data_IF_833378000877
#
_entry.id   IF_833378000877
#
_cell.length_a   1.000
_cell.length_b   1.000
_cell.length_c   1.000
_cell.angle_alpha   90.00
_cell.angle_beta   90.00
_cell.angle_gamma   90.00
#
_symmetry.space_group_name_H-M   'P 1'
#
loop_
_entity.id
_entity.type
_entity.pdbx_description
1 polymer ?
#
# COMPACT_ATOMS: atom_id res chain seq x y z
N UNK A 1 11.63 -1.78 -27.16
CA UNK A 1 11.32 -2.66 -28.04
C UNK A 1 9.83 -3.22 -27.82
N UNK A 2 8.85 -3.18 -28.68
CA UNK A 2 7.60 -3.34 -28.54
C UNK A 2 7.49 -4.86 -29.05
N UNK A 3 7.07 -5.59 -27.50
CA UNK A 3 6.97 -6.74 -28.22
C UNK A 3 5.34 -7.25 -28.64
N UNK A 4 4.88 -8.09 -29.71
CA UNK A 4 4.12 -7.63 -30.56
C UNK A 4 3.76 -9.71 -30.46
N UNK A 5 3.10 -9.85 -29.74
CA UNK A 5 3.76 -11.19 -28.91
C UNK A 5 2.06 -11.83 -29.90
N UNK A 6 2.20 -13.04 -30.58
CA UNK A 6 0.75 -14.08 -30.65
C UNK A 6 0.93 -15.05 -30.10
N UNK A 7 -0.22 -15.55 -29.36
CA UNK A 7 -0.29 -16.64 -29.02
C UNK A 7 -1.30 -17.74 -29.00
N UNK A 8 -1.42 -18.63 -29.07
CA UNK A 8 -2.77 -19.82 -29.79
C UNK A 8 -2.33 -21.17 -28.89
N UNK A 9 -3.69 -21.61 -27.89
CA UNK A 9 -3.33 -22.88 -27.29
C UNK A 9 -3.88 -23.81 -28.67
N UNK A 10 -2.67 -24.83 -28.22
CA UNK A 10 -3.36 -25.92 -29.01
C UNK A 10 -2.73 -27.36 -28.50
N UNK A 11 -3.75 -28.32 -28.04
CA UNK A 11 -3.88 -29.13 -26.73
C UNK A 11 -3.61 -29.06 -25.46
N UNK A 12 -3.88 -27.51 -25.04
CA UNK A 12 -3.58 -26.96 -24.04
C UNK A 12 -2.32 -26.67 -23.87
N UNK A 13 -1.37 -26.46 -24.74
CA UNK A 13 0.16 -26.11 -25.24
C UNK A 13 -0.43 -24.34 -25.49
N UNK A 14 0.01 -23.78 -24.71
CA UNK A 14 -0.07 -22.30 -25.39
C UNK A 14 1.48 -22.23 -26.20
N UNK A 15 1.71 -21.87 -27.36
CA UNK A 15 2.68 -21.68 -28.58
C UNK A 15 2.35 -20.01 -29.11
N UNK A 16 3.62 -19.38 -29.34
CA UNK A 16 3.72 -18.44 -30.09
C UNK A 16 3.05 -18.80 -32.04
N UNK A 17 2.68 -17.90 -32.60
CA UNK A 17 2.10 -18.35 -33.91
C UNK A 17 2.40 -16.65 -34.51
N UNK A 18 3.07 -17.21 -36.10
CA UNK A 18 3.38 -16.22 -36.93
C UNK A 18 1.71 -15.44 -37.62
N UNK A 19 1.46 -15.95 -38.15
CA UNK A 19 -0.16 -15.64 -38.40
C UNK A 19 -1.31 -15.25 -37.67
N UNK A 20 -2.33 -14.36 -37.93
CA UNK A 20 -3.23 -14.36 -37.31
C UNK A 20 -4.35 -15.08 -37.53
N UNK A 21 -4.47 -15.89 -37.08
CA UNK A 21 -5.95 -16.83 -37.20
C UNK A 21 -7.06 -16.87 -35.87
N UNK A 22 -8.26 -18.17 -36.31
CA UNK A 22 -8.90 -18.27 -35.17
C UNK A 22 -8.72 -18.49 -33.63
N UNK A 23 -8.99 -18.02 -32.63
CA UNK A 23 -8.38 -18.58 -31.58
C UNK A 23 -7.34 -17.83 -30.95
N UNK A 24 -6.31 -16.89 -32.26
CA UNK A 24 -5.03 -16.63 -31.49
C UNK A 24 -5.30 -15.42 -30.53
N UNK A 25 -4.49 -15.04 -29.13
CA UNK A 25 -4.44 -13.98 -28.73
C UNK A 25 -3.51 -13.19 -28.72
N UNK A 26 -3.67 -12.14 -28.89
CA UNK A 26 -2.42 -10.92 -29.50
C UNK A 26 -1.86 -10.08 -28.42
N UNK A 27 -1.05 -9.86 -27.56
CA UNK A 27 -0.78 -9.39 -26.59
C UNK A 27 0.73 -7.71 -27.19
N UNK A 28 -0.36 -6.81 -26.29
CA UNK A 28 0.37 -5.47 -27.00
C UNK A 28 1.12 -5.10 -25.93
N UNK A 29 1.97 -5.10 -25.75
CA UNK A 29 3.01 -4.37 -24.46
C UNK A 29 3.51 -3.39 -25.29
N UNK A 30 3.16 -1.62 -24.61
CA UNK A 30 3.19 -0.56 -24.90
C UNK A 30 3.98 -0.13 -26.47
N UNK A 31 2.93 -0.77 -27.26
CA UNK A 31 2.83 -0.49 -28.28
C UNK A 31 2.88 0.45 -29.17
N UNK A 32 3.33 0.73 -30.26
CA UNK A 32 4.02 2.18 -31.01
C UNK A 32 3.08 2.81 -31.79
N UNK A 33 2.66 4.08 -31.81
CA UNK A 33 1.55 4.06 -32.87
C UNK A 33 0.96 3.36 -34.09
N UNK A 34 2.51 3.24 -34.88
CA UNK A 34 2.43 2.58 -36.27
C UNK A 34 1.89 0.90 -35.88
N UNK A 35 1.97 0.11 -34.58
CA UNK A 35 1.41 -0.99 -34.73
C UNK A 35 -0.21 -0.72 -33.94
N UNK A 36 -0.46 0.22 -33.28
CA UNK A 36 -1.94 0.05 -32.79
C UNK A 36 -2.45 0.75 -34.00
N UNK A 37 -1.97 1.41 -35.22
CA UNK A 37 -2.78 1.46 -36.47
C UNK A 37 -2.88 0.50 -37.21
N UNK A 38 -1.52 -0.35 -37.28
CA UNK A 38 -1.88 -2.00 -38.05
C UNK A 38 -2.71 -2.42 -37.34
N UNK A 39 -2.84 -2.99 -36.47
CA UNK A 39 -4.38 -3.68 -35.37
C UNK A 39 -5.44 -2.89 -35.87
N UNK A 40 -5.41 -1.83 -35.54
CA UNK A 40 -7.00 -0.98 -35.77
C UNK A 40 -7.34 -1.13 -37.17
N UNK A 41 -6.92 -1.20 -38.09
CA UNK A 41 -6.89 -1.25 -39.73
C UNK A 41 -7.10 -2.47 -39.74
N UNK A 42 -6.49 -3.27 -38.88
CA UNK A 42 -7.10 -5.09 -39.77
C UNK A 42 -7.87 -5.36 -38.93
N UNK A 43 -8.28 -4.88 -37.83
CA UNK A 43 -9.70 -5.95 -36.85
C UNK A 43 -10.78 -4.62 -36.99
N UNK A 44 -10.78 -3.80 -38.12
CA UNK A 44 -12.01 -2.75 -37.94
C UNK A 44 -11.70 -1.84 -36.92
N UNK A 45 -10.86 -1.85 -35.69
CA UNK A 45 -11.51 -0.90 -34.70
C UNK A 45 -11.20 0.48 -34.54
N UNK A 46 -11.65 1.07 -33.69
CA UNK A 46 -11.26 2.89 -33.41
C UNK A 46 -10.01 2.92 -32.81
N UNK A 47 -9.10 3.88 -33.53
CA UNK A 47 -7.69 3.85 -32.86
C UNK A 47 -7.71 4.40 -31.60
N UNK A 48 -8.79 5.02 -31.31
CA UNK A 48 -8.30 5.47 -29.92
C UNK A 48 -9.17 4.28 -28.92
N UNK A 49 -9.62 3.70 -29.15
CA UNK A 49 -10.11 2.22 -28.46
C UNK A 49 -8.88 1.38 -28.27
N UNK A 50 -8.04 1.57 -29.13
CA UNK A 50 -6.75 0.30 -29.11
C UNK A 50 -5.67 1.36 -28.26
N UNK A 51 -6.10 2.25 -28.46
CA UNK A 51 -4.42 3.17 -27.46
C UNK A 51 -5.03 3.46 -26.13
N UNK A 52 -6.49 3.71 -25.74
CA UNK A 52 -7.36 3.91 -24.88
C UNK A 52 -6.55 3.46 -23.58
N UNK A 53 -5.87 1.79 -23.46
CA UNK A 53 -5.37 1.12 -22.46
C UNK A 53 -3.99 1.94 -21.79
N UNK A 54 -3.26 2.99 -22.96
CA UNK A 54 -2.16 3.27 -22.80
C UNK A 54 -2.02 4.73 -22.22
N UNK A 55 -3.05 5.37 -21.57
CA UNK A 55 -3.49 6.72 -21.07
C UNK A 55 -3.93 6.20 -19.43
N UNK A 56 -2.68 6.54 -18.26
CA UNK A 56 -2.83 6.23 -17.22
C UNK A 56 -4.22 6.75 -16.43
N UNK A 57 -5.16 7.33 -16.95
CA UNK A 57 -5.77 8.09 -16.65
C UNK A 57 -7.39 7.56 -17.10
N UNK A 58 -7.30 6.60 -17.92
CA UNK A 58 -8.45 6.02 -18.49
C UNK A 58 -9.35 5.24 -17.66
N UNK A 59 -10.60 5.15 -17.69
CA UNK A 59 -11.70 4.89 -16.60
C UNK A 59 -12.11 3.04 -17.39
N UNK A 60 -11.80 2.57 -16.40
CA UNK A 60 -12.49 1.16 -16.14
C UNK A 60 -14.11 1.43 -16.74
N UNK A 61 -14.16 0.43 -18.33
CA UNK A 61 -15.35 0.63 -18.43
C UNK A 61 -15.42 -0.61 -19.34
N UNK A 62 -17.14 -1.09 -20.03
CA UNK A 62 -17.06 -1.99 -21.46
C UNK A 62 -18.06 -0.89 -22.10
N UNK A 63 -17.65 -0.91 -23.12
CA UNK A 63 -18.07 -0.52 -24.38
C UNK A 63 -18.19 -1.63 -25.51
N UNK A 64 -19.38 -1.54 -26.18
CA UNK A 64 -19.50 -2.76 -27.10
C UNK A 64 -19.90 -2.21 -28.96
N UNK A 65 -19.43 -1.87 -29.92
CA UNK A 65 -19.25 -1.65 -31.03
C UNK A 65 -19.68 -2.90 -31.37
N UNK A 66 -19.86 -2.55 -32.77
CA UNK A 66 -20.42 -3.76 -33.64
C UNK A 66 -19.95 -4.60 -34.05
N UNK A 67 -18.20 -4.18 -34.10
CA UNK A 67 -17.37 -5.62 -34.79
C UNK A 67 -16.30 -6.05 -33.91
N UNK A 68 -16.22 -5.30 -32.53
CA UNK A 68 -15.69 -5.57 -31.20
C UNK A 68 -16.56 -5.36 -29.68
N UNK A 69 -15.54 -5.80 -29.23
CA UNK A 69 -15.81 -5.44 -27.73
C UNK A 69 -15.00 -4.86 -26.81
N UNK A 70 -14.65 -3.63 -26.64
CA UNK A 70 -13.18 -3.22 -25.50
C UNK A 70 -14.28 -3.30 -24.34
N UNK A 71 -13.00 -3.88 -23.37
CA UNK A 71 -13.04 -4.09 -21.81
C UNK A 71 -11.74 -3.65 -21.15
N UNK A 72 -12.10 -2.23 -20.26
CA UNK A 72 -10.74 -1.62 -19.58
C UNK A 72 -10.91 -2.02 -18.87
N UNK A 73 -9.80 -2.15 -17.84
CA UNK A 73 -9.94 -2.34 -16.31
C UNK A 73 -8.87 -2.12 -15.69
N UNK A 74 -8.80 -1.89 -14.43
CA UNK A 74 -7.31 -1.39 -13.87
C UNK A 74 -6.70 -2.58 -13.45
N UNK A 75 -5.64 -3.08 -13.57
CA UNK A 75 -4.76 -4.46 -12.79
C UNK A 75 -3.61 -3.33 -12.03
N UNK A 76 -3.17 -4.20 -11.02
CA UNK A 76 -2.47 -3.67 -10.29
C UNK A 76 -0.70 -3.47 -10.55
N UNK A 77 0.08 -2.19 -10.80
CA UNK A 77 1.07 -2.24 -10.62
C UNK A 77 2.26 -1.94 -10.02
N UNK A 78 3.73 -2.40 -10.18
CA UNK A 78 4.81 -1.77 -8.74
C UNK A 78 5.46 -0.76 -9.93
N UNK A 79 5.70 0.66 -8.96
CA UNK A 79 6.93 1.27 -9.76
C UNK A 79 7.49 1.66 -8.49
N UNK A 80 8.91 2.28 -9.20
CA UNK A 80 9.62 2.54 -8.14
C UNK A 80 9.86 4.10 -7.70
N UNK A 81 9.40 4.24 -6.74
CA UNK A 81 9.29 5.96 -6.26
C UNK A 81 10.05 6.20 -4.84
N UNK A 82 10.88 7.03 -4.98
CA UNK A 82 12.28 7.30 -4.16
C UNK A 82 12.77 6.46 -3.68
N UNK A 83 13.00 5.41 -4.67
CA UNK A 83 14.63 4.24 -4.52
C UNK A 83 13.61 2.93 -3.47
N UNK A 84 12.08 3.03 -3.55
CA UNK A 84 11.27 2.14 -3.02
C UNK A 84 9.93 1.64 -3.57
N UNK A 85 9.78 0.48 -3.49
CA UNK A 85 8.23 -0.20 -4.52
C UNK A 85 7.37 0.81 -3.65
N UNK A 86 6.26 1.18 -4.72
CA UNK A 86 5.25 1.99 -4.55
C UNK A 86 3.98 1.00 -5.42
N UNK A 87 2.61 0.82 -4.60
CA UNK A 87 2.03 -0.32 -5.65
C UNK A 87 0.71 1.33 -6.10
N UNK A 88 0.70 0.83 -7.45
CA UNK A 88 -0.60 1.50 -8.10
C UNK A 88 -1.19 0.53 -9.23
N UNK A 89 -2.22 1.57 -9.68
CA UNK A 89 -2.93 0.59 -10.60
C UNK A 89 -2.60 1.27 -12.21
N UNK A 90 -2.49 0.49 -13.64
CA UNK A 90 -2.55 0.77 -14.39
C UNK A 90 -3.66 0.45 -15.44
N UNK A 91 -4.48 0.74 -16.58
CA UNK A 91 -5.22 0.38 -17.39
C UNK A 91 -4.67 -1.20 -18.02
N UNK A 92 -5.76 -2.59 -18.01
CA UNK A 92 -5.21 -2.90 -18.64
C UNK A 92 -6.82 -3.10 -19.74
N UNK A 93 -6.35 -2.74 -21.14
CA UNK A 93 -7.32 -3.16 -22.63
C UNK A 93 -7.59 -4.39 -22.42
N UNK A 94 -8.75 -5.04 -22.91
CA UNK A 94 -9.15 -6.34 -23.64
C UNK A 94 -10.37 -6.38 -24.28
N UNK A 95 -9.92 -6.69 -25.62
CA UNK A 95 -10.59 -6.55 -27.09
C UNK A 95 -10.74 -7.76 -27.43
N UNK A 96 -12.23 -8.19 -27.42
CA UNK A 96 -12.78 -8.98 -27.82
C UNK A 96 -13.05 -9.00 -29.37
N UNK A 97 -12.41 -9.39 -30.38
CA UNK A 97 -13.36 -9.64 -31.86
C UNK A 97 -13.74 -11.14 -32.47
N UNK A 98 -14.05 -11.10 -33.68
CA UNK A 98 -15.09 -12.00 -33.75
C UNK A 98 -14.05 -13.53 -33.52
N UNK A 99 -12.99 -13.25 -34.03
CA UNK A 99 -11.90 -14.44 -34.00
C UNK A 99 -10.64 -14.67 -32.66
N UNK A 100 -10.53 -13.50 -32.34
CA UNK A 100 -9.26 -13.35 -31.37
C UNK A 100 -10.00 -12.32 -30.05
N UNK A 101 -8.47 -12.58 -29.12
CA UNK A 101 -8.20 -11.81 -28.45
C UNK A 101 -7.13 -10.44 -27.94
N UNK A 102 -7.40 -9.51 -27.98
CA UNK A 102 -5.83 -8.77 -27.91
C UNK A 102 -6.08 -8.15 -26.83
N UNK A 103 -5.04 -8.13 -26.10
CA UNK A 103 -4.68 -7.39 -25.04
C UNK A 103 -3.47 -6.96 -24.90
N UNK A 104 -3.61 -5.24 -24.35
CA UNK A 104 -3.02 -4.22 -24.61
C UNK A 104 -2.40 -3.44 -22.98
N UNK A 105 -1.58 -3.30 -23.15
CA UNK A 105 -1.05 -2.16 -21.72
C UNK A 105 -0.04 -1.73 -21.69
N UNK A 106 0.20 -0.74 -21.13
CA UNK A 106 1.32 0.38 -21.04
C UNK A 106 2.97 -0.47 -20.68
N UNK A 107 2.89 -1.50 -20.14
CA UNK A 107 3.77 -2.04 -19.54
C UNK A 107 3.61 -3.42 -19.47
N UNK A 108 4.63 -4.51 -19.10
CA UNK A 108 4.55 -6.08 -18.62
C UNK A 108 3.98 -6.33 -17.49
N UNK A 109 3.14 -6.76 -17.50
CA UNK A 109 2.48 -7.23 -15.64
C UNK A 109 2.10 -8.53 -15.66
N UNK A 110 1.83 -8.84 -14.47
CA UNK A 110 2.59 -10.34 -14.02
C UNK A 110 0.70 -11.09 -14.12
N UNK A 111 -0.37 -9.83 -14.43
CA UNK A 111 -1.39 -10.79 -14.32
C UNK A 111 -1.64 -11.25 -16.21
N UNK A 112 -1.00 -11.28 -16.87
CA UNK A 112 -0.55 -11.56 -18.46
C UNK A 112 0.45 -12.94 -18.50
N UNK A 113 1.37 -12.24 -18.08
CA UNK A 113 2.77 -13.36 -17.75
C UNK A 113 2.34 -14.68 -17.18
N UNK A 114 1.56 -14.62 -16.49
CA UNK A 114 1.21 -15.82 -15.71
C UNK A 114 0.03 -17.02 -16.86
N UNK A 115 0.08 -16.65 -17.80
CA UNK A 115 -0.58 -17.20 -18.92
C UNK A 115 0.40 -17.96 -19.80
N UNK A 116 1.52 -16.99 -19.96
CA UNK A 116 2.59 -17.14 -20.96
C UNK A 116 3.28 -17.81 -20.59
N UNK A 117 3.73 -17.82 -19.18
CA UNK A 117 4.79 -18.63 -18.45
C UNK A 117 4.25 -19.92 -18.03
N UNK A 118 2.90 -20.37 -18.58
CA UNK A 118 2.46 -21.46 -18.17
C UNK A 118 1.97 -22.25 -16.78
N UNK A 119 1.73 -20.79 -16.19
CA UNK A 119 1.62 -21.28 -14.66
C UNK A 119 -0.06 -21.34 -14.11
N UNK A 120 -1.18 -20.63 -15.55
CA UNK A 120 -2.73 -20.69 -15.37
C UNK A 120 -2.56 -21.74 -16.27
N UNK A 121 -3.27 -22.94 -14.95
CA UNK A 121 -3.76 -24.48 -16.25
C UNK A 121 -4.92 -24.46 -16.39
N UNK A 122 -5.61 -25.40 -17.68
CA UNK A 122 -6.42 -25.20 -18.53
C UNK A 122 -7.27 -23.90 -19.10
N UNK A 123 -6.66 -23.43 -19.82
CA UNK A 123 -7.21 -22.26 -20.09
C UNK A 123 -6.84 -22.50 -21.38
N UNK A 124 -7.79 -21.53 -22.77
CA UNK A 124 -7.80 -21.74 -24.14
C UNK A 124 -8.35 -20.62 -24.56
N UNK A 125 -7.36 -19.91 -25.84
CA UNK A 125 -7.68 -18.75 -26.37
C UNK A 125 -8.59 -19.03 -27.40
N UNK A 126 -8.75 -20.16 -27.68
CA UNK A 126 -10.05 -20.85 -28.26
C UNK A 126 -11.54 -20.28 -27.77
N UNK A 127 -11.56 -20.27 -26.20
CA UNK A 127 -12.51 -20.05 -25.31
C UNK A 127 -12.52 -18.51 -24.83
N UNK A 128 -12.60 -17.10 -25.80
CA UNK A 128 -12.21 -16.12 -26.05
C UNK A 128 -12.89 -15.67 -24.79
N UNK A 129 -14.27 -15.86 -23.86
CA UNK A 129 -14.93 -15.26 -22.94
C UNK A 129 -14.36 -15.86 -22.05
N UNK A 130 -14.35 -17.21 -21.48
CA UNK A 130 -13.42 -18.17 -20.51
C UNK A 130 -12.32 -17.44 -20.41
N UNK A 131 -11.57 -17.29 -21.48
CA UNK A 131 -10.06 -16.83 -21.09
C UNK A 131 -10.06 -15.37 -20.85
N UNK A 132 -11.15 -14.48 -20.91
CA UNK A 132 -11.19 -13.08 -20.56
C UNK A 132 -11.41 -13.27 -19.12
N UNK A 133 -12.51 -13.91 -18.47
CA UNK A 133 -12.65 -13.85 -17.19
C UNK A 133 -11.60 -14.54 -16.49
N UNK A 134 -10.76 -15.59 -17.35
CA UNK A 134 -9.48 -16.21 -16.33
C UNK A 134 -8.77 -14.69 -16.35
N UNK A 135 -8.31 -13.95 -17.30
CA UNK A 135 -7.32 -12.94 -17.04
C UNK A 135 -8.25 -12.02 -15.95
N UNK A 136 -9.12 -11.96 -15.76
CA UNK A 136 -10.24 -10.71 -14.89
C UNK A 136 -10.15 -11.73 -13.72
N UNK A 137 -10.40 -12.92 -13.60
CA UNK A 137 -10.36 -13.65 -12.07
C UNK A 137 -7.99 -13.60 -11.77
N UNK A 138 -7.45 -13.59 -12.55
CA UNK A 138 -6.04 -13.72 -12.24
C UNK A 138 -5.59 -12.07 -11.53
N UNK A 139 -6.33 -10.94 -12.27
CA UNK A 139 -6.47 -9.55 -12.34
C UNK A 139 -6.58 -9.21 -10.54
N UNK A 140 -7.90 -10.02 -10.36
CA UNK A 140 -8.10 -10.21 -8.60
C UNK A 140 -7.75 -10.91 -7.06
N UNK A 141 -7.15 -11.95 -8.29
CA UNK A 141 -5.68 -12.72 -7.82
C UNK A 141 -4.58 -12.20 -7.36
N UNK A 142 -3.99 -11.06 -7.96
CA UNK A 142 -2.73 -10.69 -8.19
C UNK A 142 -3.03 -9.33 -7.04
N UNK A 143 -4.51 -8.73 -7.20
CA UNK A 143 -4.47 -7.48 -6.35
C UNK A 143 -4.53 -8.01 -4.53
N UNK A 144 -4.85 -9.37 -4.68
CA UNK A 144 -5.27 -9.81 -3.31
C UNK A 144 -3.33 -10.07 -2.42
N UNK A 145 -2.48 -10.54 -3.20
CA UNK A 145 -1.78 -10.96 -3.66
C UNK A 145 -0.25 -10.04 -2.84
N UNK A 146 -0.99 -8.51 -4.03
CA UNK A 146 0.09 -7.27 -3.30
C UNK A 146 -0.64 -6.69 -2.05
N UNK A 147 -1.90 -6.75 -1.86
CA UNK A 147 -2.43 -6.46 -0.34
C UNK A 147 -1.89 -7.71 0.44
N UNK A 148 -1.99 -8.80 0.64
CA UNK A 148 -0.99 -9.06 1.82
C UNK A 148 0.41 -8.93 2.01
N UNK A 149 1.21 -8.86 0.90
CA UNK A 149 2.68 -7.81 0.91
C UNK A 149 2.46 -6.73 1.41
N UNK A 150 1.67 -5.88 1.09
CA UNK A 150 1.78 -4.31 1.72
C UNK A 150 1.48 -4.84 3.32
N UNK A 151 0.49 -5.48 3.85
CA UNK A 151 0.23 -5.89 5.10
C UNK A 151 1.27 -6.60 5.99
N UNK A 152 2.08 -7.47 5.37
CA UNK A 152 3.38 -7.98 6.13
C UNK A 152 4.29 -6.80 5.95
N UNK A 153 4.82 -5.55 5.31
CA UNK A 153 5.00 -4.45 5.49
C UNK A 153 4.63 -3.29 6.32
N UNK A 154 3.53 -3.09 6.43
CA UNK A 154 2.80 -2.87 7.97
C UNK A 154 3.28 -3.33 9.09
N UNK A 155 3.02 -4.56 9.11
CA UNK A 155 3.31 -5.46 10.24
C UNK A 155 4.82 -5.38 10.41
N UNK A 156 5.89 -5.40 9.79
CA UNK A 156 7.58 -4.87 10.56
C UNK A 156 7.42 -3.31 10.83
N UNK A 157 6.81 -2.49 10.18
CA UNK A 157 7.10 -1.13 10.24
C UNK A 157 6.22 -0.98 11.77
N UNK A 158 5.20 -1.64 12.08
CA UNK A 158 4.97 -1.89 13.83
C UNK A 158 5.55 -2.46 15.02
N UNK A 159 6.49 -3.39 14.49
CA UNK A 159 7.52 -3.75 15.04
C UNK A 159 8.76 -3.09 15.45
N UNK A 160 9.19 -2.15 14.04
CA UNK A 160 9.97 -1.24 14.56
C UNK A 160 9.27 -0.01 15.41
N UNK A 161 7.78 0.58 15.56
CA UNK A 161 7.70 1.33 16.32
C UNK A 161 8.08 1.00 17.24
N UNK A 162 8.06 -0.15 18.09
CA UNK A 162 7.75 -0.60 19.29
C UNK A 162 9.16 -0.53 19.95
N UNK A 163 10.23 -0.49 18.77
CA UNK A 163 11.59 -0.80 19.81
C UNK A 163 11.81 1.06 19.33
N UNK A 164 11.80 1.54 18.82
CA UNK A 164 12.41 2.48 18.46
C UNK A 164 11.89 3.19 16.94
N UNK A 165 11.12 4.35 17.37
CA UNK A 165 10.42 5.30 16.46
C UNK A 165 11.02 6.67 15.60
N UNK A 166 11.12 5.94 14.32
CA UNK A 166 12.01 6.79 13.80
C UNK A 166 10.47 8.16 12.98
N UNK A 167 10.54 8.81 11.95
CA UNK A 167 9.77 9.65 10.95
C UNK A 167 9.65 8.91 9.68
N UNK A 168 10.57 8.00 9.11
CA UNK A 168 10.60 6.86 8.03
C UNK A 168 9.50 6.51 8.32
N UNK A 169 9.44 5.47 9.35
CA UNK A 169 8.02 4.96 10.02
C UNK A 169 7.00 5.80 9.31
N UNK A 170 6.57 6.90 9.87
CA UNK A 170 5.33 7.72 9.57
C UNK A 170 5.13 7.74 7.77
N UNK A 171 6.41 8.14 6.94
CA UNK A 171 5.82 8.11 5.29
C UNK A 171 5.45 6.80 4.84
N UNK A 172 6.21 5.56 5.44
CA UNK A 172 6.19 4.11 4.85
C UNK A 172 4.36 4.20 4.84
N UNK A 173 3.96 4.11 6.42
CA UNK A 173 2.89 4.06 6.94
C UNK A 173 1.70 5.18 5.79
N UNK A 174 2.20 6.06 5.63
CA UNK A 174 1.50 7.05 4.60
C UNK A 174 1.39 6.57 3.22
N UNK A 175 2.60 6.32 2.65
CA UNK A 175 2.58 5.31 1.10
C UNK A 175 1.85 4.34 1.21
N UNK A 176 1.26 3.22 2.56
CA UNK A 176 0.70 2.18 2.20
C UNK A 176 -0.72 2.60 2.61
N UNK A 177 -1.23 3.36 2.84
CA UNK A 177 -2.28 4.17 2.66
C UNK A 177 -2.75 4.27 1.44
N UNK A 178 -2.23 5.42 0.82
CA UNK A 178 -1.97 6.24 -0.30
C UNK A 178 -2.36 4.72 -1.48
N UNK A 179 -1.01 3.89 -1.20
CA UNK A 179 -1.50 2.58 -2.34
C UNK A 179 -2.96 1.88 -2.04
N UNK A 180 -3.30 1.84 -0.86
CA UNK A 180 -4.84 1.05 -0.57
C UNK A 180 -5.93 1.96 -1.10
N UNK A 181 -5.95 3.43 -1.47
CA UNK A 181 -6.35 3.92 -1.71
C UNK A 181 -6.84 3.36 -3.06
N UNK A 182 -5.45 4.19 -3.80
CA UNK A 182 -5.56 3.69 -5.69
C UNK A 182 -6.07 1.93 -5.70
N UNK A 183 -5.67 1.17 -4.81
CA UNK A 183 -6.25 -0.23 -4.83
C UNK A 183 -7.63 -0.32 -4.44
N UNK A 184 -8.09 0.37 -3.68
CA UNK A 184 -9.61 0.45 -3.24
C UNK A 184 -10.48 0.94 -5.02
N UNK A 185 -9.94 2.47 -5.56
CA UNK A 185 -10.68 3.16 -6.09
C UNK A 185 -10.51 2.02 -7.63
N UNK A 186 -9.36 1.89 -7.49
CA UNK A 186 -9.09 0.60 -9.13
C UNK A 186 -10.16 -0.72 -8.80
N UNK A 187 -10.42 -1.36 -7.63
CA UNK A 187 -10.74 -2.78 -7.44
C UNK A 187 -12.90 -2.31 -7.86
N UNK A 188 -13.03 -1.04 -7.35
CA UNK A 188 -14.68 -0.61 -7.74
C UNK A 188 -14.97 -0.17 -8.98
N UNK A 189 -14.11 0.26 -9.62
CA UNK A 189 -14.34 0.67 -10.94
C UNK A 189 -14.67 -0.90 -11.40
N UNK A 190 -13.45 -1.50 -11.26
CA UNK A 190 -13.70 -2.82 -11.86
C UNK A 190 -15.05 -3.56 -11.51
N UNK A 191 -15.02 -3.47 -10.58
CA UNK A 191 -16.18 -3.54 -10.19
C UNK A 191 -17.63 -3.78 -10.74
N UNK A 192 -17.18 -1.92 -11.24
CA UNK A 192 -18.85 -1.73 -12.05
C UNK A 192 -18.82 -2.57 -13.75
N UNK A 193 -17.40 -2.93 -13.62
CA UNK A 193 -17.20 -3.84 -15.71
C UNK A 193 -17.48 -4.65 -15.33
N UNK A 194 -17.37 -5.56 -13.99
CA UNK A 194 -18.11 -6.60 -13.76
C UNK A 194 -19.45 -7.00 -13.57
N UNK A 195 -20.63 -6.33 -13.50
CA UNK A 195 -21.54 -5.62 -12.81
C UNK A 195 -22.24 -5.78 -14.40
N UNK A 196 -21.60 -4.51 -15.23
CA UNK A 196 -22.07 -4.59 -16.36
C UNK A 196 -21.91 -5.93 -17.22
N UNK A 197 -20.68 -6.80 -17.04
CA UNK A 197 -20.41 -8.19 -17.68
C UNK A 197 -21.73 -9.04 -17.83
N UNK A 198 -22.35 -9.05 -16.36
CA UNK A 198 -23.38 -9.86 -15.98
C UNK A 198 -24.32 -9.40 -16.61
N UNK A 199 -24.56 -8.53 -16.93
CA UNK A 199 -26.10 -8.21 -17.72
C UNK A 199 -26.04 -8.05 -18.91
N UNK A 200 -25.02 -8.24 -19.91
CA UNK A 200 -24.91 -8.03 -21.46
C UNK A 200 -25.63 -9.30 -22.11
N UNK A 201 -26.76 -9.41 -22.08
CA UNK A 201 -26.96 -10.60 -23.06
C UNK A 201 -26.71 -11.01 -24.48
N UNK A 202 -26.45 -9.74 -24.62
CA UNK A 202 -25.24 -9.75 -26.51
C UNK A 202 -24.22 -10.85 -26.52
N UNK A 203 -23.46 -11.14 -25.15
CA UNK A 203 -22.71 -12.09 -24.95
C UNK A 203 -22.71 -13.35 -24.94
N UNK A 204 -23.06 -14.32 -25.48
CA UNK A 204 -23.20 -16.13 -25.49
C UNK A 204 -22.58 -16.29 -24.52
N UNK A 205 -22.91 -16.21 -23.67
CA UNK A 205 -22.56 -17.01 -22.29
C UNK A 205 -22.53 -18.56 -21.80
N UNK A 206 -21.93 -19.47 -22.17
CA UNK A 206 -21.69 -20.41 -21.23
C UNK A 206 -22.23 -21.11 -19.76
N UNK A 207 -23.11 -21.48 -19.30
CA UNK A 207 -23.49 -22.12 -18.05
C UNK A 207 -22.22 -21.93 -17.44
N UNK A 208 -20.94 -22.52 -17.63
CA UNK A 208 -19.52 -22.56 -17.18
C UNK A 208 -19.07 -21.39 -17.20
N UNK A 209 -19.25 -20.56 -18.34
CA UNK A 209 -18.67 -19.44 -18.03
C UNK A 209 -19.19 -17.99 -17.23
N UNK A 210 -19.88 -18.52 -16.79
CA UNK A 210 -21.48 -17.31 -15.67
C UNK A 210 -20.63 -17.85 -14.34
N UNK A 211 -20.80 -19.44 -13.68
CA UNK A 211 -20.09 -19.95 -12.85
C UNK A 211 -18.50 -18.97 -12.63
N UNK A 212 -17.70 -19.08 -13.24
CA UNK A 212 -16.21 -18.01 -13.73
C UNK A 212 -16.86 -16.55 -13.27
N UNK A 213 -17.01 -16.54 -14.15
CA UNK A 213 -17.76 -15.14 -14.11
C UNK A 213 -18.19 -14.38 -12.33
N UNK A 214 -19.22 -15.17 -12.19
CA UNK A 214 -19.36 -15.39 -10.43
C UNK A 214 -18.64 -15.33 -9.63
N UNK A 215 -17.86 -16.19 -9.69
CA UNK A 215 -16.02 -16.34 -8.95
C UNK A 215 -15.05 -14.98 -9.07
N UNK A 216 -15.28 -14.38 -10.22
CA UNK A 216 -14.03 -13.11 -10.37
C UNK A 216 -15.41 -11.91 -9.67
N UNK A 217 -16.25 -11.68 -9.40
CA UNK A 217 -16.91 -10.69 -8.86
C UNK A 217 -17.25 -11.30 -7.44
N UNK A 218 -16.89 -12.72 -6.49
CA UNK A 218 -16.85 -12.75 -5.58
C UNK A 218 -15.14 -12.57 -4.97
N UNK A 219 -14.38 -12.69 -5.79
CA UNK A 219 -13.01 -12.29 -5.56
C UNK A 219 -12.61 -10.73 -5.75
N UNK A 220 -13.50 -10.20 -7.05
CA UNK A 220 -13.07 -8.74 -6.55
C UNK A 220 -13.56 -8.04 -5.53
N UNK A 221 -14.82 -8.83 -4.70
CA UNK A 221 -15.46 -8.07 -3.40
C UNK A 221 -14.37 -8.48 -2.31
N UNK A 222 -14.23 -9.74 -2.23
CA UNK A 222 -12.70 -9.89 -1.20
C UNK A 222 -11.51 -9.00 -1.31
N UNK A 223 -11.57 -8.80 -2.39
CA UNK A 223 -10.56 -7.81 -2.86
C UNK A 223 -10.79 -6.19 -1.99
N UNK A 224 -11.36 -5.68 -2.63
CA UNK A 224 -12.44 -4.61 -1.65
C UNK A 224 -12.48 -4.64 -0.06
N UNK A 225 -13.00 -5.67 0.34
CA UNK A 225 -13.18 -5.89 1.37
C UNK A 225 -11.87 -5.74 2.94
N UNK A 226 -10.61 -6.59 2.00
CA UNK A 226 -9.36 -6.50 2.23
C UNK A 226 -8.60 -5.43 2.18
N UNK A 227 -8.66 -4.34 1.10
CA UNK A 227 -8.30 -2.74 1.22
C UNK A 227 -8.61 -2.42 2.81
N UNK A 228 -10.35 -2.49 2.62
CA UNK A 228 -10.69 -1.51 3.52
C UNK A 228 -10.54 -1.64 5.24
N UNK A 229 -10.58 -3.54 4.95
CA UNK A 229 -9.40 -3.92 6.48
C UNK A 229 -7.95 -3.79 6.97
N UNK A 230 -7.85 -3.38 5.97
CA UNK A 230 -6.25 -2.95 5.81
C UNK A 230 -6.05 -1.43 6.08
N UNK A 231 -6.67 -0.89 5.70
CA UNK A 231 -6.81 0.53 5.74
C UNK A 231 -7.11 1.03 6.89
N UNK A 232 -8.17 0.15 7.40
CA UNK A 232 -8.92 0.34 8.85
C UNK A 232 -7.42 0.16 9.59
N UNK A 233 -6.71 -0.63 10.10
CA UNK A 233 -5.66 -1.29 10.47
C UNK A 233 -4.27 -0.23 10.05
N UNK A 234 -4.41 0.03 9.20
CA UNK A 234 -3.05 1.63 9.34
C UNK A 234 -3.12 2.54 10.07
N UNK A 235 -4.60 3.19 9.70
CA UNK A 235 -5.26 4.54 10.82
C UNK A 235 -5.06 3.97 11.98
N UNK A 236 -5.19 2.64 12.54
CA UNK A 236 -5.17 2.21 13.82
C UNK A 236 -3.53 2.38 14.58
N UNK A 237 -2.75 1.55 13.49
CA UNK A 237 -1.59 1.37 13.68
C UNK A 237 -0.70 2.96 14.08
N UNK A 238 -1.47 4.09 12.94
CA UNK A 238 -0.96 5.46 12.70
C UNK A 238 -1.18 6.14 14.26
N UNK A 239 -2.53 5.57 14.57
CA UNK A 239 -2.89 6.28 16.26
C UNK A 239 -2.21 6.19 16.80
N UNK A 240 -1.69 4.38 17.44
CA UNK A 240 -0.77 4.06 18.02
C UNK A 240 0.80 4.94 18.30
N UNK A 241 1.20 5.04 17.32
CA UNK A 241 2.28 5.58 17.43
C UNK A 241 2.40 6.81 17.35
N UNK A 242 1.59 8.07 17.49
CA UNK A 242 1.09 9.01 17.88
C UNK A 242 0.93 8.73 19.24
N UNK A 243 0.36 7.93 19.73
CA UNK A 243 0.23 7.75 21.14
C UNK A 243 1.69 7.05 22.19
N UNK A 244 2.42 6.45 20.79
CA UNK A 244 3.84 6.01 21.67
C UNK A 244 4.41 7.36 21.68
N UNK A 245 4.55 8.33 20.96
CA UNK A 245 5.63 9.51 21.06
C UNK A 245 5.01 10.50 21.74
N UNK A 246 3.94 10.37 22.08
CA UNK A 246 3.50 11.29 22.96
C UNK A 246 3.94 10.62 24.48
N UNK A 247 3.86 9.36 24.50
CA UNK A 247 3.73 9.02 26.48
C UNK A 247 5.44 9.45 26.34
N UNK A 248 6.21 8.82 24.96
CA UNK A 248 8.24 8.86 25.40
C UNK A 248 8.31 10.79 25.86
N UNK A 249 7.66 11.68 25.05
CA UNK A 249 7.86 12.93 25.40
C UNK A 249 7.02 13.21 26.34
N UNK A 250 6.15 12.82 27.17
CA UNK A 250 5.58 12.94 28.38
C UNK A 250 6.72 12.67 29.87
N UNK A 251 7.35 11.43 29.32
CA UNK A 251 8.57 11.16 29.89
C UNK A 251 9.46 11.54 29.96
N UNK A 252 10.03 12.15 28.90
CA UNK A 252 11.27 12.95 29.01
C UNK A 252 10.84 13.70 29.60
N UNK A 253 9.90 15.13 29.29
CA UNK A 253 9.56 16.13 30.21
C UNK A 253 9.50 15.75 31.62
N UNK A 254 8.72 14.74 32.03
CA UNK A 254 8.76 14.14 33.73
C UNK A 254 10.95 14.06 34.13
N UNK A 255 11.09 13.10 33.29
CA UNK A 255 12.25 12.97 33.99
C UNK A 255 13.36 14.12 33.70
N UNK A 256 12.74 15.48 32.71
CA UNK A 256 13.48 16.51 33.30
C UNK A 256 12.99 17.46 34.13
N UNK A 257 11.90 17.54 34.90
CA UNK A 257 11.26 18.22 35.30
C UNK A 257 11.50 17.55 36.54
N UNK A 258 11.66 16.41 36.65
CA UNK A 258 12.46 15.68 37.68
C UNK A 258 13.82 15.68 37.98
N UNK A 259 14.72 16.04 37.37
CA UNK A 259 16.49 17.21 37.68
C UNK A 259 16.15 18.17 37.92
N UNK A 260 15.13 19.05 37.41
CA UNK A 260 15.34 20.48 37.96
C UNK A 260 14.87 20.37 39.05
N UNK A 261 13.69 20.18 39.75
CA UNK A 261 13.81 19.87 41.08
C UNK A 261 14.40 19.77 41.93
N UNK A 262 15.35 18.45 41.17
CA UNK A 262 16.53 18.01 42.03
C UNK A 262 17.83 18.58 42.85
N UNK A 263 17.88 19.67 41.48
CA UNK A 263 18.97 20.53 41.37
C UNK A 263 18.24 21.78 41.68
N UNK A 264 17.26 22.36 42.37
CA UNK A 264 16.96 23.49 42.45
C UNK A 264 16.93 23.17 43.58
N UNK A 265 16.81 22.58 44.86
CA UNK A 265 17.06 22.67 46.38
C UNK A 265 18.45 23.28 46.72
N UNK A 266 19.14 22.55 46.03
CA UNK A 266 20.53 22.95 46.75
C UNK A 266 20.93 24.44 46.00
N UNK A 267 20.41 24.73 45.06
CA UNK A 267 20.67 25.74 44.64
C UNK A 267 20.13 27.24 45.48
N UNK A 268 18.72 27.01 45.51
CA UNK A 268 18.12 27.37 46.69
C UNK A 268 19.12 27.49 47.92
N UNK A 269 18.98 26.56 48.87
CA UNK A 269 19.86 26.94 50.00
C UNK A 269 20.80 27.56 49.98
N UNK A 270 21.85 27.29 48.79
CA UNK A 270 23.62 27.43 48.78
C UNK A 270 23.11 29.29 48.29
N UNK A 271 22.06 29.85 47.83
CA UNK A 271 21.79 31.29 47.16
C UNK A 271 21.28 32.11 48.70
N UNK A 272 20.46 31.26 49.21
CA UNK A 272 19.98 32.04 50.61
C UNK A 272 21.43 32.18 51.54
N UNK A 273 22.52 30.98 51.74
CA UNK A 273 23.38 31.11 52.57
C UNK A 273 24.60 32.26 51.52
N UNK A 274 24.45 32.68 50.54
CA UNK A 274 25.09 33.56 49.80
C UNK A 274 24.93 34.78 49.96
N UNK A 275 23.71 35.45 50.63
CA UNK A 275 23.27 36.30 50.78
C UNK A 275 24.03 37.28 51.56
N UNK A 276 24.61 38.85 51.51
CA UNK A 276 25.08 39.67 52.27
C UNK A 276 23.79 40.33 53.09
N UNK A 277 23.86 39.06 54.18
CA UNK A 277 23.05 39.32 55.60
C UNK A 277 23.62 39.32 57.00
N UNK A 278 23.01 39.99 57.72
CA UNK A 278 23.50 39.99 59.17
C UNK A 278 23.39 38.18 59.70
N UNK A 279 24.52 37.37 60.07
CA UNK A 279 24.97 36.39 60.88
C UNK A 279 24.32 35.98 61.85
N UNK A 280 23.20 36.76 62.47
CA UNK A 280 23.01 37.02 64.12
C UNK A 280 21.60 36.11 64.07
N UNK A 281 21.07 35.68 62.80
CA UNK A 281 20.06 34.95 62.58
C UNK A 281 20.12 33.69 61.05
N UNK A 282 21.10 33.92 60.64
CA UNK A 282 21.40 32.76 59.98
C UNK A 282 21.91 31.35 60.88
N UNK A 283 20.96 29.92 60.75
CA UNK A 283 21.32 29.10 61.79
C UNK A 283 22.58 28.64 60.69
N UNK A 284 23.30 28.18 61.63
CA UNK A 284 24.82 27.30 61.74
C UNK A 284 25.57 28.00 61.40
N UNK A 285 25.58 29.89 61.31
CA UNK A 285 26.93 30.50 60.83
C UNK A 285 27.77 30.82 61.53
N UNK A 286 27.45 30.57 63.25
CA UNK A 286 28.38 30.94 64.20
C UNK A 286 28.90 29.45 64.45
N UNK A 287 28.68 28.36 63.99
CA UNK A 287 29.17 26.93 64.83
C UNK A 287 30.06 26.23 64.08
N UNK A 288 31.08 25.61 64.99
CA UNK A 288 32.21 25.19 64.65
C UNK A 288 31.59 23.48 63.58
N UNK A 289 32.59 23.76 62.11
CA UNK A 289 31.38 22.85 61.11
C UNK A 289 30.29 22.97 60.77
N UNK A 290 29.52 24.58 60.86
CA UNK A 290 28.25 24.96 60.29
C UNK A 290 28.59 24.86 58.92
N UNK A 291 29.27 25.15 58.50
CA UNK A 291 29.26 25.04 56.50
C UNK A 291 29.18 23.51 56.48
N UNK A 292 29.95 22.40 56.95
CA UNK A 292 29.92 21.08 56.82
C UNK A 292 28.39 20.46 56.85
N UNK A 293 27.56 20.97 57.97
CA UNK A 293 26.26 20.48 58.41
C UNK A 293 25.37 20.98 57.18
N UNK A 294 25.60 22.42 56.90
CA UNK A 294 24.75 22.57 55.66
C UNK A 294 24.42 21.78 54.66
N UNK A 295 26.02 21.37 54.55
CA UNK A 295 26.16 20.88 52.99
C UNK A 295 25.61 19.20 53.10
N UNK A 296 25.68 18.80 54.42
CA UNK A 296 25.01 17.45 54.68
C UNK A 296 23.38 17.49 55.07
N UNK A 297 22.96 18.59 55.18
CA UNK A 297 21.38 18.75 55.72
C UNK A 297 21.15 18.80 53.56
N UNK A 298 21.72 19.71 53.03
CA UNK A 298 21.48 19.70 51.66
C UNK A 298 21.62 18.43 50.91
N UNK A 299 22.52 17.66 51.03
CA UNK A 299 22.68 16.29 50.69
C UNK A 299 21.41 15.34 50.82
N UNK A 300 20.84 15.22 51.99
CA UNK A 300 20.15 14.35 52.32
C UNK A 300 18.88 14.93 51.88
N UNK A 301 18.23 16.39 52.27
CA UNK A 301 16.86 16.47 51.21
C UNK A 301 17.19 16.14 49.66
N UNK A 302 18.24 16.36 48.91
CA UNK A 302 18.51 16.13 47.85
C UNK A 302 17.71 14.48 47.32
N UNK A 303 18.61 13.97 48.47
CA UNK A 303 18.46 12.69 47.92
C UNK A 303 16.77 12.12 48.45
N UNK A 304 16.21 12.49 49.64
CA UNK A 304 14.58 12.22 49.90
C UNK A 304 14.22 12.74 48.77
N UNK A 305 14.04 13.62 48.26
CA UNK A 305 13.08 13.76 47.22
C UNK A 305 13.69 13.17 45.79
N UNK A 306 15.04 12.80 45.74
CA UNK A 306 14.96 12.21 44.48
C UNK A 306 14.36 10.45 44.80
N UNK A 307 14.48 9.95 46.06
CA UNK A 307 13.29 8.91 46.09
C UNK A 307 12.28 9.33 46.34
N UNK A 308 11.77 10.38 46.52
CA UNK A 308 10.50 10.20 46.44
C UNK A 308 10.12 10.63 45.36
N UNK A 309 10.36 11.32 43.95
CA UNK A 309 10.35 11.16 42.62
C UNK A 309 10.76 10.10 41.92
N UNK A 310 11.58 9.09 42.27
CA UNK A 310 12.00 7.83 41.69
C UNK A 310 10.43 6.91 42.03
N UNK A 311 10.02 6.75 43.51
CA UNK A 311 8.91 6.25 43.77
C UNK A 311 7.71 6.55 42.70
N UNK A 312 7.77 8.23 42.55
CA UNK A 312 6.36 8.41 41.40
C UNK A 312 6.73 8.40 39.93
N UNK A 313 7.90 7.20 39.91
CA UNK A 313 7.99 7.24 38.17
C UNK A 313 8.64 8.14 37.45
N UNK A 314 8.86 9.11 37.83
CA UNK A 314 9.41 10.16 37.11
C UNK A 314 10.70 10.14 36.98
N UNK A 315 11.53 9.46 37.52
CA UNK A 315 13.14 8.91 37.39
C UNK A 315 13.03 7.83 36.53
N UNK A 316 12.56 6.96 35.99
CA UNK A 316 12.40 5.85 35.37
C UNK A 316 12.22 5.96 33.71
N UNK A 317 13.29 5.70 32.83
CA UNK A 317 13.35 5.98 31.56
C UNK A 317 12.45 4.53 31.37
#
# INVERSE_FOLDING_TARGET
MCIRDRYRTDDRILSEIQEYGPGAWIVMTKPTIDESKSIAERFEIDLADVRAALDDEESSRVQVEDNYTLIIVDIPSIEIRNEREAYTTIPLGIILVADCIITICAEETPVLEAFMEGKVREFSTKKRMRFMYQILYRNCTTYQYYLRVMDRRRTLIEQRIQEETEDADLIDLHELESNLVYFATSLRANGVVLDKLTRYGRIKQYPEDKELLDDVLVENKQAIEMTQIYRDIISGTRELMTTIINNRLNNAMKFLAAITIVMAVPTVISGVYGMNVGTKWMPFANVPYGFEIVCGIILVISIVIAIILKKKKMLKQ
#
